data_IF_301843823077
#
_entry.id   IF_301843823077
#
_cell.length_a   1.000
_cell.length_b   1.000
_cell.length_c   1.000
_cell.angle_alpha   90.00
_cell.angle_beta   90.00
_cell.angle_gamma   90.00
#
_symmetry.space_group_name_H-M   'P 1'
#
loop_
_entity.id
_entity.type
_entity.pdbx_description
1 polymer ?
#
# COMPACT_ATOMS: atom_id res chain seq x y z
N UNK A 1 -21.86 19.29 8.24
CA UNK A 1 -21.11 19.20 7.30
C UNK A 1 -19.58 17.47 7.53
N UNK A 2 -19.63 17.29 6.79
CA UNK A 2 -19.31 15.43 6.55
C UNK A 2 -18.00 15.10 7.33
N UNK A 3 -18.17 14.46 8.53
CA UNK A 3 -18.23 13.08 9.24
C UNK A 3 -16.37 13.09 9.46
N UNK A 4 -16.30 12.53 10.69
CA UNK A 4 -15.18 11.47 11.46
C UNK A 4 -13.90 11.35 10.68
N UNK A 5 -13.10 12.16 11.72
CA UNK A 5 -12.06 11.75 12.59
C UNK A 5 -11.32 10.32 12.28
N UNK A 6 -11.01 10.50 11.62
CA UNK A 6 -9.73 9.36 10.87
C UNK A 6 -7.81 10.14 11.65
N UNK A 7 -8.20 10.24 13.61
CA UNK A 7 -6.92 10.14 14.11
C UNK A 7 -6.74 8.41 14.44
N UNK A 8 -6.14 7.73 13.56
CA UNK A 8 -5.98 6.31 13.91
C UNK A 8 -4.10 6.94 13.91
N UNK A 9 -3.71 7.54 15.16
CA UNK A 9 -2.73 6.54 15.72
C UNK A 9 -1.85 5.29 15.62
N UNK A 10 -0.82 4.75 14.89
CA UNK A 10 -0.58 3.81 15.75
C UNK A 10 1.26 4.24 15.11
N UNK A 11 1.79 4.85 16.04
CA UNK A 11 3.19 4.77 16.32
C UNK A 11 3.65 3.30 16.06
N UNK A 12 3.92 2.58 14.97
CA UNK A 12 4.75 1.93 14.48
C UNK A 12 6.36 2.27 14.63
N UNK A 13 7.22 2.83 15.92
CA UNK A 13 8.51 3.32 15.80
C UNK A 13 9.37 2.15 15.63
N UNK A 14 9.38 1.09 14.61
CA UNK A 14 10.34 0.19 14.25
C UNK A 14 10.32 0.40 12.61
N UNK A 15 11.48 0.51 12.12
CA UNK A 15 11.65 0.39 10.85
C UNK A 15 11.96 -0.90 9.37
N UNK A 16 11.01 -1.36 10.27
CA UNK A 16 10.88 -3.28 9.83
C UNK A 16 10.26 -2.48 8.25
N UNK A 17 10.79 -3.03 7.07
CA UNK A 17 10.51 -2.53 6.06
C UNK A 17 9.40 -3.24 5.70
N UNK A 18 9.03 -2.96 4.58
CA UNK A 18 7.82 -3.82 3.95
C UNK A 18 8.18 -5.04 3.67
N UNK A 19 7.25 -6.33 4.15
CA UNK A 19 7.58 -7.85 3.82
C UNK A 19 7.58 -7.56 2.58
N UNK A 20 8.55 -8.29 1.98
CA UNK A 20 8.18 -8.81 1.29
C UNK A 20 6.85 -9.55 0.48
N UNK A 21 6.23 -10.60 0.93
CA UNK A 21 5.03 -10.78 0.87
C UNK A 21 3.86 -9.52 0.71
N UNK A 22 3.49 -8.48 1.12
CA UNK A 22 3.43 -7.01 0.65
C UNK A 22 3.47 -6.51 -0.37
N UNK A 23 4.30 -6.89 -0.89
CA UNK A 23 4.98 -6.14 -2.11
C UNK A 23 4.94 -7.09 -2.96
N UNK A 24 4.52 -8.63 -2.83
CA UNK A 24 3.82 -9.70 -3.79
C UNK A 24 2.43 -9.07 -4.32
N UNK A 25 1.70 -9.02 -2.95
CA UNK A 25 -0.16 -8.80 -2.74
C UNK A 25 0.05 -7.67 -3.95
N UNK A 26 0.44 -6.56 -3.60
CA UNK A 26 0.00 -5.32 -4.41
C UNK A 26 0.49 -5.73 -5.82
N UNK A 27 1.18 -6.36 -6.22
CA UNK A 27 1.72 -6.86 -7.57
C UNK A 27 0.44 -7.72 -8.20
N UNK A 28 0.45 -8.68 -7.69
CA UNK A 28 -1.00 -9.64 -7.70
C UNK A 28 -1.95 -8.92 -7.78
N UNK A 29 -2.54 -8.05 -6.88
CA UNK A 29 -3.84 -7.46 -6.99
C UNK A 29 -3.68 -6.02 -8.04
N UNK A 30 -2.92 -5.87 -8.94
CA UNK A 30 -2.51 -4.79 -9.96
C UNK A 30 -2.71 -5.44 -11.07
N UNK A 31 -1.80 -6.47 -11.33
CA UNK A 31 -1.94 -7.88 -12.54
C UNK A 31 -3.66 -8.20 -12.39
N UNK A 32 -4.19 -8.80 -11.05
CA UNK A 32 -5.95 -9.13 -11.09
C UNK A 32 -6.55 -7.64 -11.93
N UNK A 33 -6.00 -6.77 -12.01
CA UNK A 33 -7.07 -5.61 -12.38
C UNK A 33 -6.62 -5.09 -14.00
N UNK A 34 -5.26 -5.91 -14.29
CA UNK A 34 -5.09 -5.32 -15.60
C UNK A 34 -4.11 -4.01 -15.58
N UNK A 35 -3.30 -3.75 -14.32
CA UNK A 35 -3.14 -2.44 -14.36
C UNK A 35 -1.81 -2.52 -14.46
N UNK A 36 -0.97 -1.41 -15.18
CA UNK A 36 0.58 -1.27 -14.70
C UNK A 36 1.04 -0.12 -13.90
N UNK A 37 2.16 -0.28 -13.24
CA UNK A 37 2.38 0.38 -11.84
C UNK A 37 2.48 2.11 -11.83
N UNK A 38 1.89 2.63 -13.33
CA UNK A 38 1.61 3.75 -13.59
C UNK A 38 0.44 4.02 -13.31
N UNK A 39 0.02 2.92 -13.81
CA UNK A 39 -2.00 2.89 -13.53
C UNK A 39 -2.57 3.18 -12.09
N UNK A 40 -1.48 2.28 -11.20
CA UNK A 40 -2.19 2.28 -9.75
C UNK A 40 -1.44 3.68 -9.45
N UNK A 41 -0.29 3.96 -9.44
CA UNK A 41 0.17 5.50 -8.96
C UNK A 41 -0.65 6.33 -9.18
N UNK A 42 -1.05 6.69 -10.63
CA UNK A 42 -1.89 7.62 -11.14
C UNK A 42 -3.36 7.61 -10.20
N UNK A 43 -3.77 6.28 -9.88
CA UNK A 43 -5.32 6.14 -8.84
C UNK A 43 -4.96 6.78 -7.95
N UNK A 44 -3.91 6.14 -7.42
CA UNK A 44 -3.58 6.69 -5.70
C UNK A 44 -2.99 7.99 -5.39
N UNK A 45 -2.83 8.60 -6.23
CA UNK A 45 -2.07 9.83 -6.68
C UNK A 45 -0.69 9.65 -5.92
N UNK A 46 -0.07 8.70 -6.36
CA UNK A 46 1.48 8.41 -6.42
C UNK A 46 2.28 8.35 -7.37
N UNK A 47 3.89 8.50 -6.62
CA UNK A 47 4.42 8.44 -8.20
C UNK A 47 4.79 7.16 -8.53
N UNK A 48 5.33 6.37 -9.48
CA UNK A 48 5.34 4.90 -10.03
C UNK A 48 6.27 4.49 -9.69
N UNK A 49 7.69 5.65 -9.03
CA UNK A 49 8.38 5.29 -8.47
C UNK A 49 8.37 4.05 -6.71
N UNK A 50 7.40 5.01 -6.33
CA UNK A 50 6.59 4.82 -4.64
C UNK A 50 6.10 3.23 -5.09
N UNK A 51 5.34 3.00 -6.09
CA UNK A 51 4.82 1.39 -6.28
C UNK A 51 5.77 0.36 -6.51
N UNK A 52 6.72 0.90 -7.15
CA UNK A 52 8.22 -0.03 -7.38
C UNK A 52 8.88 -0.33 -6.43
N UNK A 53 8.99 0.80 -5.26
CA UNK A 53 9.53 0.34 -4.04
C UNK A 53 9.02 -0.30 -2.76
N UNK A 54 7.71 -0.38 -3.17
CA UNK A 54 6.95 -1.03 -2.41
C UNK A 54 6.63 -2.80 -2.68
N UNK A 55 6.53 -2.74 -4.25
CA UNK A 55 6.59 -4.04 -5.00
C UNK A 55 7.85 -4.90 -4.65
N UNK A 56 8.81 -4.04 -4.52
CA UNK A 56 10.32 -4.50 -4.06
C UNK A 56 10.82 -4.84 -2.86
N UNK A 57 9.68 -4.21 -1.87
CA UNK A 57 9.77 -4.60 -0.25
C UNK A 57 11.08 -3.43 -0.13
N UNK A 58 11.49 -2.42 -0.45
CA UNK A 58 12.62 -1.41 -0.62
C UNK A 58 11.85 -0.40 0.58
N UNK A 59 10.50 0.31 -0.22
CA UNK A 59 9.81 1.19 0.40
C UNK A 59 9.76 1.64 2.09
N UNK A 60 10.07 2.63 2.44
CA UNK A 60 9.46 3.08 4.09
C UNK A 60 7.63 2.60 3.96
N UNK A 61 7.78 1.92 4.97
CA UNK A 61 5.82 1.78 5.43
C UNK A 61 4.94 3.10 5.75
N UNK A 62 4.42 3.22 4.89
CA UNK A 62 3.63 4.80 4.68
C UNK A 62 2.15 4.11 5.21
N UNK A 63 0.84 4.25 6.33
CA UNK A 63 -0.07 3.66 6.29
C UNK A 63 -1.11 4.52 5.06
N UNK A 64 -0.98 5.73 4.96
CA UNK A 64 -1.26 6.58 4.37
C UNK A 64 -1.25 5.96 2.48
N UNK A 65 -0.10 5.69 2.27
CA UNK A 65 0.03 4.75 0.67
C UNK A 65 -0.45 4.00 0.45
N UNK A 66 -0.66 2.80 1.84
CA UNK A 66 -1.22 1.27 1.93
C UNK A 66 -2.54 1.44 2.34
N UNK A 67 -3.32 1.62 2.98
CA UNK A 67 -4.85 2.61 2.62
C UNK A 67 -4.81 3.02 1.65
N UNK A 68 -4.20 3.58 0.70
CA UNK A 68 -4.72 3.68 -0.66
C UNK A 68 -4.90 2.92 -1.53
N UNK A 69 -3.56 2.11 -1.85
CA UNK A 69 -3.18 0.42 -3.09
C UNK A 69 -4.14 -0.46 -2.04
N UNK A 70 -4.67 -0.69 -1.03
CA UNK A 70 -5.85 -1.48 -0.40
C UNK A 70 -6.73 -1.12 -1.24
N UNK A 71 -7.59 -0.20 -1.03
CA UNK A 71 -8.61 0.18 -1.36
C UNK A 71 -8.85 0.25 -3.39
N UNK A 72 -7.64 0.71 -3.49
CA UNK A 72 -7.40 0.69 -5.27
C UNK A 72 -7.55 -0.97 -6.03
N UNK A 73 -6.50 -1.85 -5.03
CA UNK A 73 -6.49 -3.08 -5.86
C UNK A 73 -7.59 -4.01 -5.02
N UNK A 74 -8.40 -3.52 -3.93
CA UNK A 74 -9.46 -4.40 -3.68
C UNK A 74 -8.86 -5.54 -2.69
N UNK A 75 -7.59 -5.92 -2.38
CA UNK A 75 -7.13 -6.96 -1.77
C UNK A 75 -6.80 -6.13 0.46
N UNK A 76 -7.28 -6.64 1.20
CA UNK A 76 -6.23 -6.30 2.41
C UNK A 76 -4.75 -6.45 2.53
N UNK A 77 -4.32 -5.84 2.69
CA UNK A 77 -2.77 -5.79 2.84
C UNK A 77 -2.42 -5.65 4.60
N UNK A 78 -3.24 -4.23 5.52
CA UNK A 78 -2.80 -4.42 6.75
C UNK A 78 -3.60 -5.84 7.36
N UNK A 79 -3.99 -6.71 6.86
CA UNK A 79 -3.92 -8.21 7.57
C UNK A 79 -2.54 -9.37 7.72
N UNK A 80 -2.14 -8.34 6.75
CA UNK A 80 -0.58 -9.61 6.25
C UNK A 80 0.16 -9.53 7.87
N UNK A 81 0.29 -8.13 8.72
CA UNK A 81 1.34 -7.69 9.83
C UNK A 81 1.06 -8.79 10.95
N UNK A 82 0.01 -10.14 10.82
CA UNK A 82 -0.42 -10.64 12.41
C UNK A 82 0.04 -11.96 11.78
N UNK A 83 1.00 -12.86 11.26
CA UNK A 83 1.87 -13.58 10.86
C UNK A 83 2.90 -13.70 11.03
#
# INVERSE_FOLDING_TARGET
>A
MNTAKLDRETEELKHEKISPDVGRLIQQGRQGKNWTQKDLATRINEKPQVIQEYEQGKAVPNQNVLGKIERAIGKFIVLYKAL
#
